data_IF_191879716243
#
_entry.id   IF_191879716243
#
_cell.length_a   1.000
_cell.length_b   1.000
_cell.length_c   1.000
_cell.angle_alpha   90.00
_cell.angle_beta   90.00
_cell.angle_gamma   90.00
#
_symmetry.space_group_name_H-M   'P 1'
#
loop_
_entity.id
_entity.type
_entity.pdbx_description
1 polymer ?
#
# COMPACT_ATOMS: atom_id res chain seq x y z
N UNK A 1 20.05 7.17 -49.88
CA UNK A 1 18.51 7.46 -49.30
C UNK A 1 18.21 7.14 -47.98
N UNK A 2 18.04 8.06 -46.81
CA UNK A 2 18.34 8.07 -45.31
C UNK A 2 17.39 7.45 -44.71
N UNK A 3 17.35 6.07 -45.05
CA UNK A 3 16.11 5.18 -44.59
C UNK A 3 16.91 4.40 -43.59
N UNK A 4 15.44 4.08 -42.66
CA UNK A 4 16.46 2.73 -41.50
C UNK A 4 14.76 1.41 -41.73
N UNK A 5 15.75 0.52 -41.43
CA UNK A 5 14.76 -0.74 -40.84
C UNK A 5 14.28 -0.54 -39.46
N UNK A 6 12.78 -0.26 -39.04
CA UNK A 6 12.66 -0.46 -37.75
C UNK A 6 12.21 -1.73 -37.62
N UNK A 7 12.43 -1.73 -36.10
CA UNK A 7 11.58 -3.00 -35.53
C UNK A 7 10.98 -3.46 -34.18
N UNK A 8 9.89 -4.17 -34.33
CA UNK A 8 8.53 -3.53 -33.19
C UNK A 8 8.39 -5.08 -32.77
N UNK A 9 8.28 -5.31 -31.27
CA UNK A 9 7.31 -6.49 -30.39
C UNK A 9 5.96 -6.03 -30.68
N UNK A 10 5.08 -7.01 -31.11
CA UNK A 10 3.83 -6.73 -30.98
C UNK A 10 3.22 -8.38 -30.29
N UNK A 11 1.84 -7.78 -29.21
CA UNK A 11 1.52 -9.14 -28.92
C UNK A 11 0.17 -9.36 -30.17
N UNK A 12 0.61 -10.84 -30.38
CA UNK A 12 -0.68 -11.25 -31.43
C UNK A 12 -2.07 -11.90 -30.86
N UNK A 13 -3.14 -12.14 -31.60
CA UNK A 13 -4.35 -12.55 -31.31
C UNK A 13 -5.06 -11.00 -30.32
N UNK A 14 -4.77 -10.40 -30.67
CA UNK A 14 -4.94 -9.40 -29.51
C UNK A 14 -6.22 -9.24 -29.47
N UNK A 15 -7.44 -9.99 -30.20
CA UNK A 15 -8.68 -10.03 -30.40
C UNK A 15 -9.45 -11.63 -29.91
N UNK A 16 -8.11 -11.99 -29.00
CA UNK A 16 -8.93 -13.20 -28.08
C UNK A 16 -8.64 -12.61 -26.77
N UNK A 17 -7.84 -11.83 -26.33
CA UNK A 17 -7.65 -10.91 -24.86
C UNK A 17 -9.15 -10.24 -24.63
N UNK A 18 -8.99 -10.55 -23.14
CA UNK A 18 -9.99 -9.85 -22.59
C UNK A 18 -10.26 -7.91 -22.71
N UNK A 19 -11.64 -7.32 -22.67
CA UNK A 19 -11.59 -5.41 -22.53
C UNK A 19 -10.41 -5.60 -21.70
N UNK A 20 -9.70 -4.77 -21.64
CA UNK A 20 -9.07 -3.76 -20.34
C UNK A 20 -7.79 -5.01 -19.96
N UNK A 21 -7.31 -5.83 -21.15
CA UNK A 21 -6.09 -6.60 -20.92
C UNK A 21 -4.61 -5.31 -20.80
N UNK A 22 -3.79 -5.62 -20.14
CA UNK A 22 -2.42 -5.20 -19.96
C UNK A 22 -1.45 -6.39 -19.76
N UNK A 23 -0.39 -6.15 -20.73
CA UNK A 23 1.17 -7.09 -20.25
C UNK A 23 2.07 -5.94 -20.70
N UNK A 24 3.17 -6.23 -18.87
CA UNK A 24 3.83 -5.51 -18.85
C UNK A 24 4.99 -6.08 -19.69
N UNK A 25 6.19 -5.71 -20.10
CA UNK A 25 7.02 -6.59 -20.61
C UNK A 25 8.53 -5.72 -20.71
N UNK A 26 9.68 -6.16 -20.86
CA UNK A 26 10.88 -5.68 -21.36
C UNK A 26 11.38 -6.50 -22.14
N UNK A 27 12.03 -6.49 -22.93
CA UNK A 27 12.44 -6.87 -24.48
C UNK A 27 13.66 -6.05 -24.95
N UNK A 28 14.71 -7.11 -25.25
CA UNK A 28 15.58 -6.54 -26.55
C UNK A 28 15.66 -7.56 -28.17
N UNK A 29 15.97 -6.22 -28.70
CA UNK A 29 15.91 -6.91 -30.48
C UNK A 29 16.89 -6.99 -30.95
N UNK A 30 17.42 -8.06 -31.81
CA UNK A 30 18.19 -8.74 -32.00
C UNK A 30 18.65 -8.34 -34.05
N UNK A 31 19.62 -7.99 -34.33
CA UNK A 31 19.47 -8.41 -35.79
C UNK A 31 21.15 -9.27 -35.82
N UNK A 32 21.37 -10.48 -36.61
CA UNK A 32 22.06 -11.18 -37.23
C UNK A 32 23.15 -11.32 -37.56
N UNK A 33 24.20 -10.22 -37.29
CA UNK A 33 25.94 -10.53 -38.66
C UNK A 33 26.13 -12.15 -38.46
N UNK A 34 25.53 -12.17 -39.73
CA UNK A 34 26.29 -13.72 -40.43
C UNK A 34 27.93 -14.07 -40.65
N UNK A 35 28.25 -12.93 -40.88
CA UNK A 35 29.85 -12.82 -41.06
C UNK A 35 30.69 -13.03 -39.87
N UNK A 36 30.10 -12.15 -38.45
CA UNK A 36 31.37 -12.60 -37.44
C UNK A 36 30.78 -13.14 -36.53
N UNK A 37 29.44 -13.89 -36.84
CA UNK A 37 28.33 -14.95 -35.87
C UNK A 37 28.22 -14.17 -34.63
N UNK A 38 28.06 -12.89 -34.13
CA UNK A 38 27.69 -12.42 -32.97
C UNK A 38 25.96 -11.31 -33.74
N UNK A 39 25.67 -10.93 -32.47
CA UNK A 39 24.24 -9.95 -32.60
C UNK A 39 24.44 -8.25 -32.25
N UNK A 40 23.67 -7.68 -33.04
CA UNK A 40 23.61 -6.22 -32.62
C UNK A 40 22.47 -6.43 -31.94
N UNK A 41 22.43 -5.64 -30.31
CA UNK A 41 21.60 -5.93 -29.35
C UNK A 41 21.01 -4.54 -29.37
N UNK A 42 19.64 -4.11 -29.46
CA UNK A 42 19.21 -2.96 -28.89
C UNK A 42 17.98 -3.17 -27.88
N UNK A 43 18.12 -1.96 -26.96
CA UNK A 43 16.94 -2.32 -25.95
C UNK A 43 17.01 -1.03 -25.24
N UNK A 44 15.94 -0.77 -24.22
CA UNK A 44 15.72 0.48 -23.70
C UNK A 44 16.80 0.74 -22.78
N UNK A 45 17.27 2.24 -22.74
CA UNK A 45 18.19 2.31 -21.27
C UNK A 45 17.50 2.02 -19.99
N UNK A 46 18.39 1.18 -19.04
CA UNK A 46 18.00 0.46 -18.21
C UNK A 46 16.75 -0.67 -17.78
N UNK A 47 16.29 -1.02 -19.29
CA UNK A 47 15.96 -2.21 -19.47
C UNK A 47 14.06 -1.86 -18.79
N UNK A 48 14.30 -0.82 -19.21
CA UNK A 48 12.54 -0.52 -19.26
C UNK A 48 11.59 -1.02 -19.39
N UNK A 49 10.48 -1.15 -18.73
CA UNK A 49 9.35 -2.14 -18.67
C UNK A 49 8.21 -1.53 -19.46
N UNK A 50 7.82 -2.19 -20.61
CA UNK A 50 6.88 -1.62 -21.53
C UNK A 50 5.43 -2.24 -21.06
N UNK A 51 4.45 -1.37 -21.02
CA UNK A 51 2.69 -1.81 -21.29
C UNK A 51 2.42 -1.86 -22.18
N UNK A 52 2.04 -3.50 -22.69
CA UNK A 52 1.06 -3.42 -23.88
C UNK A 52 -0.74 -3.14 -23.29
N UNK A 53 -1.21 -2.63 -23.89
CA UNK A 53 -2.64 -2.91 -24.09
C UNK A 53 -3.46 -2.98 -25.23
N UNK A 54 -4.98 -2.48 -24.96
CA UNK A 54 -6.05 -2.55 -26.04
C UNK A 54 -5.70 -1.53 -27.00
N UNK A 55 -4.96 -0.09 -26.02
CA UNK A 55 -4.80 1.09 -26.92
C UNK A 55 -2.99 1.03 -27.62
N UNK A 56 -2.47 0.73 -26.87
CA UNK A 56 -0.97 0.37 -26.93
C UNK A 56 -0.04 -1.42 -27.63
N UNK A 57 -0.54 -2.12 -28.62
CA UNK A 57 -0.32 -3.20 -28.82
C UNK A 57 1.11 -3.64 -29.18
N UNK A 58 2.20 -2.78 -29.02
CA UNK A 58 3.47 -2.93 -29.96
C UNK A 58 4.70 -1.48 -29.46
N UNK A 59 5.31 -2.14 -28.89
CA UNK A 59 6.60 -1.28 -28.93
C UNK A 59 7.89 -1.55 -29.85
N UNK A 60 8.65 -0.38 -30.06
CA UNK A 60 9.88 -0.86 -30.51
C UNK A 60 10.32 0.44 -31.14
N UNK A 61 11.57 -0.10 -31.97
CA UNK A 61 12.74 1.25 -32.71
C UNK A 61 12.60 1.35 -34.09
N UNK A 62 11.87 2.93 -34.28
CA UNK A 62 11.40 3.23 -35.65
C UNK A 62 13.16 4.05 -36.61
N UNK A 63 13.81 3.85 -35.78
CA UNK A 63 14.88 3.54 -36.20
C UNK A 63 16.37 2.79 -35.34
N UNK A 64 15.93 1.15 -36.09
CA UNK A 64 16.53 0.36 -35.42
C UNK A 64 18.16 -0.19 -36.14
N UNK A 65 18.05 0.37 -37.39
CA UNK A 65 19.18 -0.08 -38.21
C UNK A 65 19.28 1.04 -39.40
N UNK A 66 20.42 1.73 -39.76
CA UNK A 66 20.27 2.83 -40.74
C UNK A 66 20.30 1.63 -42.32
N UNK A 67 20.06 1.89 -43.03
CA UNK A 67 19.19 1.07 -44.47
C UNK A 67 20.48 1.09 -45.23
N UNK A 68 21.64 1.87 -44.86
CA UNK A 68 22.89 1.92 -45.91
C UNK A 68 23.66 1.04 -45.14
N UNK A 69 23.69 0.75 -43.84
CA UNK A 69 24.42 -0.19 -42.98
C UNK A 69 23.85 -1.81 -43.16
N UNK A 70 22.17 -1.50 -42.92
CA UNK A 70 21.87 -3.12 -43.60
C UNK A 70 22.04 -3.53 -44.94
N UNK A 71 22.11 -3.05 -46.05
CA UNK A 71 22.37 -3.31 -47.36
C UNK A 71 24.05 -3.50 -47.59
N UNK A 72 25.19 -3.32 -46.57
CA UNK A 72 26.51 -3.05 -46.85
C UNK A 72 26.83 -4.61 -46.61
N UNK A 73 27.16 -5.15 -47.42
CA UNK A 73 27.64 -6.57 -47.39
C UNK A 73 28.66 -6.80 -46.65
N UNK A 74 29.36 -6.00 -46.29
CA UNK A 74 30.83 -6.09 -45.00
C UNK A 74 30.38 -6.12 -43.45
N UNK A 75 29.15 -6.01 -43.78
CA UNK A 75 27.97 -5.27 -42.04
C UNK A 75 27.37 -6.82 -41.72
N UNK A 76 27.19 -7.59 -42.59
CA UNK A 76 26.84 -9.40 -42.55
C UNK A 76 25.34 -9.23 -42.19
N UNK A 77 24.44 -8.24 -41.78
CA UNK A 77 23.27 -8.29 -41.75
C UNK A 77 22.41 -8.98 -42.52
N UNK A 78 22.70 -8.71 -43.97
CA UNK A 78 22.10 -9.58 -45.03
C UNK A 78 23.29 -9.73 -46.22
N UNK A 79 22.69 -11.06 -45.56
CA UNK A 79 23.59 -12.42 -47.16
C UNK A 79 22.80 -13.04 -47.41
N UNK A 80 23.49 -13.01 -48.73
CA UNK A 80 21.51 -13.85 -49.77
C UNK A 80 20.39 -13.82 -49.98
N UNK A 81 20.17 -12.31 -49.79
CA UNK A 81 19.20 -11.50 -49.14
C UNK A 81 18.21 -12.32 -48.23
N UNK A 82 19.26 -13.09 -47.01
CA UNK A 82 18.11 -13.68 -45.72
C UNK A 82 19.06 -12.58 -44.46
N UNK A 83 18.22 -12.22 -43.86
CA UNK A 83 18.83 -11.60 -42.48
C UNK A 83 17.62 -12.30 -41.37
N UNK A 84 18.01 -12.53 -39.99
CA UNK A 84 17.74 -13.01 -38.89
C UNK A 84 17.61 -12.07 -37.77
N UNK A 85 16.59 -11.89 -37.11
CA UNK A 85 15.95 -11.18 -36.31
C UNK A 85 15.57 -11.86 -35.19
N UNK A 86 16.20 -11.46 -34.06
CA UNK A 86 15.69 -12.44 -32.83
C UNK A 86 14.95 -11.21 -32.04
N UNK A 87 14.18 -11.69 -30.70
CA UNK A 87 13.92 -11.03 -30.14
C UNK A 87 14.06 -11.93 -28.02
N UNK A 88 14.27 -10.89 -27.63
CA UNK A 88 14.09 -11.71 -25.71
C UNK A 88 13.37 -10.73 -25.00
N UNK A 89 12.33 -11.60 -24.49
CA UNK A 89 11.16 -10.79 -24.00
C UNK A 89 11.16 -11.63 -22.84
N UNK A 90 11.24 -10.65 -21.49
CA UNK A 90 10.85 -10.93 -20.37
C UNK A 90 9.91 -10.18 -20.26
N UNK A 91 8.64 -11.44 -19.16
CA UNK A 91 7.21 -10.78 -19.28
C UNK A 91 7.48 -10.78 -17.64
N UNK A 92 6.75 -9.24 -16.87
CA UNK A 92 6.88 -8.53 -15.93
C UNK A 92 5.46 -9.34 -15.52
N UNK A 93 5.18 -9.91 -14.45
CA UNK A 93 3.96 -10.10 -13.55
C UNK A 93 3.47 -8.75 -12.77
N UNK A 94 2.08 -8.46 -13.33
CA UNK A 94 1.47 -7.29 -12.53
C UNK A 94 1.59 -7.97 -10.81
N UNK A 95 2.63 -7.56 -10.40
CA UNK A 95 2.44 -7.47 -8.40
C UNK A 95 0.54 -6.44 -8.35
N UNK A 96 -0.11 -6.84 -9.15
CA UNK A 96 -1.66 -6.95 -8.33
C UNK A 96 -1.61 -7.67 -7.97
N UNK A 97 -1.49 -7.96 -6.88
CA UNK A 97 -1.75 -8.59 -5.30
C UNK A 97 -3.72 -8.54 -5.38
N UNK A 98 -4.37 -8.74 -6.48
CA UNK A 98 -5.71 -8.73 -6.36
C UNK A 98 -6.33 -9.47 -5.13
N UNK A 99 -5.91 -9.13 -4.01
CA UNK A 99 -6.48 -9.42 -2.42
C UNK A 99 -8.01 -9.55 -2.71
N UNK A 100 -8.92 -10.29 -2.96
CA UNK A 100 -10.54 -10.43 -2.52
C UNK A 100 -10.95 -10.50 -1.56
N UNK A 101 -11.05 -8.81 -1.04
CA UNK A 101 -11.48 -8.82 0.71
C UNK A 101 -12.81 -9.47 0.80
N UNK A 102 -13.19 -9.88 0.88
CA UNK A 102 -14.50 -10.38 1.93
C UNK A 102 -14.29 -9.68 3.03
N UNK A 103 -15.54 -9.01 2.84
CA UNK A 103 -16.33 -8.03 4.62
C UNK A 103 -17.05 -9.30 5.04
N UNK A 104 -17.15 -9.45 6.26
CA UNK A 104 -17.49 -10.00 7.09
C UNK A 104 -18.92 -9.19 7.58
N UNK A 105 -19.65 -9.51 6.63
CA UNK A 105 -21.33 -8.27 6.61
C UNK A 105 -21.81 -8.77 8.13
N UNK A 106 -21.87 -9.20 8.74
CA UNK A 106 -22.50 -9.39 10.50
C UNK A 106 -20.52 -8.71 11.55
N UNK A 107 -21.67 -8.10 12.24
CA UNK A 107 -20.67 -7.18 13.65
C UNK A 107 -19.95 -8.89 14.14
N UNK A 108 -18.80 -8.34 14.06
CA UNK A 108 -17.81 -9.75 14.67
C UNK A 108 -18.46 -9.98 16.06
N UNK A 109 -18.26 -10.92 16.62
CA UNK A 109 -18.53 -11.46 17.91
C UNK A 109 -17.46 -10.62 19.06
N UNK A 110 -17.40 -10.10 20.13
CA UNK A 110 -16.77 -9.75 21.16
C UNK A 110 -15.80 -9.12 20.64
N UNK A 111 -16.38 -7.94 19.51
CA UNK A 111 -15.44 -6.59 18.78
C UNK A 111 -15.00 -5.34 20.02
N UNK A 112 -15.16 -5.86 20.72
CA UNK A 112 -15.35 -4.73 21.71
C UNK A 112 -14.22 -4.60 23.17
N UNK A 113 -13.58 -3.84 23.36
CA UNK A 113 -12.37 -3.66 24.16
C UNK A 113 -13.00 -1.83 25.07
N UNK A 114 -13.55 -2.11 25.61
CA UNK A 114 -12.84 -1.24 27.59
C UNK A 114 -11.94 -1.27 28.38
N UNK A 115 -11.26 -0.48 28.24
CA UNK A 115 -10.12 -0.35 28.83
C UNK A 115 -10.03 0.62 30.12
N UNK A 116 -10.00 0.04 31.53
CA UNK A 116 -10.52 1.52 31.95
C UNK A 116 -8.82 1.58 33.12
N UNK A 117 -8.96 2.97 32.83
CA UNK A 117 -7.15 3.75 33.45
C UNK A 117 -7.56 4.17 34.91
N UNK A 118 -7.10 3.79 35.54
CA UNK A 118 -7.06 4.09 37.02
C UNK A 118 -6.04 4.65 37.42
N UNK A 119 -6.15 5.87 38.70
CA UNK A 119 -5.11 7.21 39.04
C UNK A 119 -4.31 7.69 37.44
N UNK A 120 -5.17 7.60 37.01
CA UNK A 120 -4.99 8.73 35.07
C UNK A 120 -4.24 9.88 35.70
N UNK A 121 -4.02 10.46 37.07
CA UNK A 121 -3.15 11.70 37.00
C UNK A 121 -1.68 11.62 37.82
N UNK A 122 -1.33 9.57 37.73
CA UNK A 122 -0.16 9.31 38.33
C UNK A 122 0.68 9.28 36.88
N UNK A 123 -0.01 9.37 35.82
CA UNK A 123 0.22 8.68 33.93
C UNK A 123 1.58 9.76 34.09
N UNK A 124 2.59 9.22 34.02
CA UNK A 124 4.11 10.41 34.13
C UNK A 124 4.76 9.48 32.41
N UNK A 125 4.53 8.63 31.88
CA UNK A 125 5.46 8.07 30.36
C UNK A 125 3.93 8.97 29.51
N UNK A 126 4.98 8.84 28.30
CA UNK A 126 4.12 9.77 27.50
C UNK A 126 3.05 8.74 26.44
N UNK A 127 2.83 7.06 26.85
CA UNK A 127 2.13 6.87 26.13
C UNK A 127 1.86 5.56 27.03
N UNK A 128 0.67 4.77 26.77
CA UNK A 128 0.41 3.77 27.81
C UNK A 128 -0.83 2.83 26.78
N UNK A 129 -0.87 1.24 26.52
CA UNK A 129 -1.30 0.44 25.73
C UNK A 129 -2.24 -0.27 26.72
N UNK A 130 -3.44 -0.42 26.38
CA UNK A 130 -4.21 -1.77 27.00
C UNK A 130 -3.75 -3.10 26.59
N UNK A 131 -4.13 -3.86 27.26
CA UNK A 131 -4.67 -5.47 26.82
C UNK A 131 -4.92 -5.50 25.62
N UNK A 132 -4.25 -6.64 24.83
CA UNK A 132 -4.54 -7.22 23.98
C UNK A 132 -6.25 -7.83 23.45
N UNK A 133 -6.64 -7.49 22.57
CA UNK A 133 -8.17 -8.18 22.19
C UNK A 133 -8.44 -8.75 20.83
N UNK A 134 -9.01 -9.90 20.53
CA UNK A 134 -8.98 -10.33 19.14
C UNK A 134 -9.93 -10.72 18.84
N UNK A 135 -10.31 -10.27 17.22
CA UNK A 135 -11.45 -9.76 16.65
C UNK A 135 -11.11 -10.65 15.08
N UNK A 136 -11.70 -11.70 14.92
CA UNK A 136 -11.78 -12.61 13.36
C UNK A 136 -9.85 -12.62 13.52
N UNK A 137 -9.42 -13.30 14.35
CA UNK A 137 -7.86 -13.82 14.20
C UNK A 137 -6.88 -12.48 14.14
N UNK A 138 -7.26 -11.48 14.38
CA UNK A 138 -6.39 -10.18 14.60
C UNK A 138 -6.46 -9.84 15.85
N UNK A 139 -5.31 -9.87 16.33
CA UNK A 139 -4.92 -8.88 18.06
C UNK A 139 -4.86 -7.44 17.50
N UNK A 140 -5.75 -6.80 18.39
CA UNK A 140 -5.81 -4.92 18.62
C UNK A 140 -5.48 -4.85 19.84
N UNK A 141 -5.34 -3.73 20.20
CA UNK A 141 -4.64 -2.93 21.06
C UNK A 141 -4.93 -1.32 21.28
N UNK A 142 -5.22 -0.96 22.69
CA UNK A 142 -5.61 0.40 22.55
C UNK A 142 -4.20 1.13 23.08
N UNK A 143 -3.80 2.46 22.33
CA UNK A 143 -2.74 3.10 22.28
C UNK A 143 -3.31 4.65 22.91
N UNK A 144 -2.96 5.31 24.29
CA UNK A 144 -3.28 6.59 24.73
C UNK A 144 -2.12 7.98 25.27
N UNK A 145 -2.15 8.07 24.29
CA UNK A 145 -1.00 9.48 25.02
C UNK A 145 -2.03 10.35 25.53
N UNK A 146 -1.90 10.56 27.21
CA UNK A 146 -2.21 11.00 28.28
C UNK A 146 -2.70 12.66 28.44
N UNK A 147 -1.30 13.41 27.57
CA UNK A 147 -0.71 14.68 27.71
C UNK A 147 -0.45 14.87 25.86
N UNK A 148 -1.39 13.85 25.27
CA UNK A 148 -1.34 14.34 23.87
C UNK A 148 0.27 13.84 22.77
N UNK A 149 -0.33 13.63 21.79
CA UNK A 149 1.14 12.66 21.00
C UNK A 149 2.12 14.04 20.11
N UNK A 150 2.76 13.51 19.45
CA UNK A 150 3.58 14.33 18.97
C UNK A 150 2.99 16.11 17.97
N UNK A 151 1.40 15.74 17.65
CA UNK A 151 0.91 16.83 16.96
C UNK A 151 -0.03 17.32 17.74
N UNK A 152 -0.48 16.99 18.81
CA UNK A 152 -1.16 17.28 19.89
C UNK A 152 -1.05 17.46 21.40
N UNK A 153 0.37 17.76 21.36
CA UNK A 153 1.46 17.86 22.99
C UNK A 153 0.59 18.57 23.56
N UNK A 154 0.15 18.52 24.89
CA UNK A 154 -0.57 19.26 26.06
C UNK A 154 -1.86 20.36 25.44
N UNK A 155 -2.33 19.75 24.24
CA UNK A 155 -3.56 20.23 24.04
C UNK A 155 -4.61 19.20 24.38
N UNK A 156 -4.48 17.87 23.98
CA UNK A 156 -5.59 16.74 23.85
C UNK A 156 -5.01 15.52 23.94
N UNK A 157 -5.55 14.89 24.57
CA UNK A 157 -5.79 13.47 25.13
C UNK A 157 -5.60 12.71 23.56
N UNK A 158 -4.80 12.05 23.49
CA UNK A 158 -4.83 11.38 21.81
C UNK A 158 -4.97 9.56 22.00
N UNK A 159 -5.80 8.79 21.03
CA UNK A 159 -5.95 7.92 21.39
C UNK A 159 -5.69 6.82 19.88
N UNK A 160 -5.22 5.92 20.13
CA UNK A 160 -5.22 5.30 18.73
C UNK A 160 -5.52 3.47 19.18
N UNK A 161 -5.93 3.25 17.76
CA UNK A 161 -6.22 1.68 17.96
C UNK A 161 -4.98 0.43 17.32
N UNK A 162 -4.58 -0.10 17.63
CA UNK A 162 -3.10 -0.55 16.94
C UNK A 162 -3.11 -1.90 16.83
N UNK A 163 -2.48 -2.74 15.61
CA UNK A 163 -2.75 -4.28 15.55
C UNK A 163 -1.55 -4.49 15.68
N UNK A 164 -1.70 -5.94 16.45
CA UNK A 164 -0.69 -6.18 17.00
C UNK A 164 0.28 -7.81 15.99
N UNK A 165 -0.65 -8.44 15.75
CA UNK A 165 0.05 -9.44 14.65
C UNK A 165 0.33 -9.27 13.66
N UNK A 166 1.43 -8.22 13.37
CA UNK A 166 2.12 -7.71 11.96
C UNK A 166 3.10 -8.98 11.17
N UNK A 167 3.86 -9.85 12.08
CA UNK A 167 4.72 -10.51 11.73
C UNK A 167 4.61 -11.60 11.18
N UNK A 168 3.48 -12.22 11.21
CA UNK A 168 2.63 -13.48 10.26
C UNK A 168 2.09 -13.80 8.77
N UNK A 169 1.96 -12.48 8.47
CA UNK A 169 0.82 -12.41 6.75
C UNK A 169 1.14 -10.81 6.69
N UNK A 170 1.54 -11.35 4.89
CA UNK A 170 1.49 -9.95 3.66
C UNK A 170 -0.11 -9.82 3.53
N UNK A 171 -0.76 -9.90 4.46
CA UNK A 171 -2.47 -9.22 4.38
C UNK A 171 -2.76 -7.71 4.57
N UNK A 172 -3.37 -7.33 3.31
CA UNK A 172 -3.90 -6.20 3.41
C UNK A 172 -5.47 -5.96 4.43
N UNK A 173 -5.55 -5.86 5.57
CA UNK A 173 -6.30 -5.94 6.22
C UNK A 173 -7.31 -4.63 5.90
N UNK A 174 -8.82 -3.83 5.91
CA UNK A 174 -9.89 -3.15 6.00
C UNK A 174 -9.94 -3.54 7.21
N UNK A 175 -10.47 -2.46 8.04
CA UNK A 175 -11.22 -2.27 9.20
C UNK A 175 -11.75 -1.03 9.79
N UNK A 176 -13.13 -1.36 9.88
CA UNK A 176 -13.95 -0.30 10.48
C UNK A 176 -14.30 -0.28 11.84
N UNK A 177 -13.69 1.23 12.68
CA UNK A 177 -13.62 0.99 13.99
C UNK A 177 -14.75 2.16 14.60
N UNK A 178 -14.39 2.07 15.73
CA UNK A 178 -15.15 3.32 16.91
C UNK A 178 -14.16 3.52 17.79
N UNK A 179 -13.84 4.83 18.16
CA UNK A 179 -12.92 4.98 19.43
C UNK A 179 -13.99 5.77 20.22
N UNK A 180 -14.14 5.45 21.44
CA UNK A 180 -14.55 6.31 22.48
C UNK A 180 -13.88 6.41 23.78
N UNK A 181 -14.44 7.92 24.30
CA UNK A 181 -14.21 8.52 25.47
C UNK A 181 -15.14 8.06 26.29
N UNK A 182 -15.81 7.58 27.15
CA UNK A 182 -16.87 7.29 27.81
C UNK A 182 -17.09 8.49 28.83
N UNK A 183 -18.31 9.19 29.04
CA UNK A 183 -19.04 9.98 29.90
C UNK A 183 -19.60 9.35 30.80
N UNK A 184 -19.18 9.43 32.31
CA UNK A 184 -19.37 8.69 33.55
C UNK A 184 -20.43 9.27 34.21
N UNK A 185 -21.07 10.32 34.19
CA UNK A 185 -21.90 10.62 34.98
C UNK A 185 -23.50 11.37 34.10
N UNK A 186 -23.63 10.41 32.92
CA UNK A 186 -24.93 10.80 32.50
C UNK A 186 -25.01 11.49 31.10
N UNK A 187 -23.81 11.93 30.95
CA UNK A 187 -23.00 13.12 29.70
C UNK A 187 -23.64 11.90 28.65
N UNK A 188 -23.07 12.90 26.57
CA UNK A 188 -22.72 12.08 26.22
C UNK A 188 -21.42 11.51 26.11
N UNK A 189 -21.21 10.25 25.67
CA UNK A 189 -19.62 9.95 25.53
C UNK A 189 -19.02 11.09 24.04
N UNK A 190 -18.03 10.72 24.41
CA UNK A 190 -16.72 11.21 22.49
C UNK A 190 -16.50 10.06 22.03
N UNK A 191 -17.46 10.30 21.35
CA UNK A 191 -17.06 8.82 20.01
C UNK A 191 -16.18 9.50 18.43
N UNK A 192 -15.84 9.23 18.04
CA UNK A 192 -15.16 8.64 16.14
C UNK A 192 -15.33 7.62 15.86
N UNK A 193 -16.09 7.56 14.62
CA UNK A 193 -15.59 6.48 13.69
C UNK A 193 -14.35 6.87 12.84
N UNK A 194 -13.78 5.57 12.74
CA UNK A 194 -12.65 5.94 11.57
C UNK A 194 -12.94 4.33 10.87
N UNK A 195 -12.50 4.52 9.63
CA UNK A 195 -11.67 3.59 8.30
C UNK A 195 -10.24 3.39 8.20
N UNK A 196 -10.05 2.39 7.60
CA UNK A 196 -8.24 2.39 7.51
C UNK A 196 -7.93 1.06 6.82
N UNK A 197 -7.21 1.25 5.94
CA UNK A 197 -6.59 0.24 5.08
C UNK A 197 -5.17 -0.23 5.69
N UNK A 198 -5.11 -1.68 6.52
CA UNK A 198 -3.72 -1.91 6.66
C UNK A 198 -3.03 -2.47 5.39
N UNK A 199 -1.70 -2.04 5.32
CA UNK A 199 -0.92 -2.43 4.34
C UNK A 199 0.63 -2.95 5.15
N UNK A 200 0.66 -4.31 4.80
CA UNK A 200 1.41 -5.38 5.60
C UNK A 200 2.62 -4.66 5.44
N UNK A 201 3.46 -3.75 4.45
CA UNK A 201 4.47 -3.45 3.76
C UNK A 201 4.80 -1.98 4.63
N UNK A 202 4.83 -2.21 6.23
CA UNK A 202 5.02 -1.09 7.09
C UNK A 202 5.86 -1.75 7.90
N UNK A 203 7.51 -1.51 8.15
CA UNK A 203 8.33 -1.89 9.29
C UNK A 203 7.41 -1.80 10.81
N UNK A 204 7.08 -2.66 11.50
CA UNK A 204 7.40 -1.98 13.29
C UNK A 204 6.49 -1.76 13.60
N UNK A 205 5.95 -1.25 14.88
CA UNK A 205 5.68 -0.57 15.94
C UNK A 205 7.20 0.16 16.17
N UNK A 206 7.45 1.23 15.96
CA UNK A 206 8.42 1.96 16.66
C UNK A 206 8.23 3.49 16.52
N UNK A 207 8.42 4.29 17.29
CA UNK A 207 7.98 5.42 17.41
C UNK A 207 9.08 6.39 16.30
N UNK A 208 8.45 6.45 14.54
CA UNK A 208 9.21 6.78 13.65
C UNK A 208 8.73 8.20 13.61
N UNK A 209 9.45 9.12 14.38
CA UNK A 209 10.02 10.52 13.99
C UNK A 209 10.64 10.14 12.34
N UNK A 210 9.62 10.92 11.37
CA UNK A 210 10.40 11.20 10.64
C UNK A 210 10.21 9.71 9.01
N UNK A 211 8.76 10.52 8.44
CA UNK A 211 8.80 10.06 7.12
C UNK A 211 8.07 11.14 6.51
N UNK A 212 7.81 12.23 5.80
CA UNK A 212 7.55 13.31 5.15
C UNK A 212 6.96 13.07 3.83
N UNK A 213 5.38 13.40 3.28
CA UNK A 213 4.75 13.86 2.26
C UNK A 213 4.09 12.47 1.47
N UNK A 214 3.14 11.83 2.35
CA UNK A 214 2.22 11.63 1.42
C UNK A 214 0.87 11.47 1.91
N UNK A 215 -0.09 11.95 1.32
CA UNK A 215 -2.08 12.54 1.80
C UNK A 215 -2.49 11.23 1.86
N UNK A 216 -2.16 10.28 3.27
CA UNK A 216 -2.61 9.28 3.17
C UNK A 216 -3.46 9.58 4.93
N UNK A 217 -5.14 9.55 4.43
CA UNK A 217 -5.84 9.76 5.65
C UNK A 217 -5.34 7.98 6.84
N UNK A 218 -4.79 8.04 7.14
CA UNK A 218 -4.28 6.40 7.42
C UNK A 218 -4.00 6.64 8.78
N UNK A 219 -4.49 7.61 9.76
CA UNK A 219 -4.54 7.10 11.38
C UNK A 219 -5.08 6.23 11.80
N UNK A 220 -4.96 5.33 12.44
CA UNK A 220 -5.61 4.15 13.36
C UNK A 220 -6.14 5.01 14.79
N UNK A 221 -6.45 6.32 14.44
CA UNK A 221 -6.73 7.16 15.73
C UNK A 221 -6.45 8.26 15.46
N UNK A 222 -6.66 9.37 16.52
CA UNK A 222 -6.69 10.86 16.59
C UNK A 222 -6.04 11.53 17.57
N UNK A 223 -4.38 12.08 17.08
CA UNK A 223 -4.19 13.09 17.84
C UNK A 223 -4.95 14.13 18.85
N UNK A 224 -5.94 14.52 18.35
CA UNK A 224 -6.69 15.78 19.10
C UNK A 224 -8.26 15.08 19.15
N UNK A 225 -7.88 13.52 19.86
CA UNK A 225 -9.34 13.17 20.35
C UNK A 225 -10.31 13.87 21.43
N UNK A 226 -9.68 14.45 22.36
CA UNK A 226 -10.32 14.95 23.66
C UNK A 226 -9.43 16.20 24.00
N UNK A 227 -9.93 17.42 24.13
CA UNK A 227 -8.94 18.61 24.40
C UNK A 227 -8.99 18.35 25.88
N UNK A 228 -7.57 18.29 26.89
CA UNK A 228 -7.22 18.57 27.84
C UNK A 228 -8.19 18.97 28.78
N UNK A 229 -8.52 20.52 28.47
CA UNK A 229 -8.82 21.27 28.95
C UNK A 229 -10.68 20.73 29.53
N UNK A 230 -11.37 19.70 28.52
CA UNK A 230 -12.85 19.20 28.10
C UNK A 230 -12.36 17.68 29.73
N UNK A 231 -11.37 17.35 28.91
CA UNK A 231 -10.88 16.18 30.35
C UNK A 231 -11.28 16.39 31.43
N UNK A 232 -10.70 17.27 31.84
CA UNK A 232 -10.29 17.78 33.06
C UNK A 232 -11.52 18.66 33.78
N UNK A 233 -12.51 19.25 32.95
CA UNK A 233 -13.66 19.26 33.03
C UNK A 233 -14.58 18.68 33.94
N UNK A 234 -14.33 18.80 35.34
CA UNK A 234 -15.55 17.74 36.32
C UNK A 234 -17.16 17.73 35.38
N UNK A 235 -17.65 18.82 35.12
CA UNK A 235 -18.91 18.93 34.23
C UNK A 235 -19.19 18.19 33.03
N UNK A 236 -18.23 17.55 32.80
CA UNK A 236 -18.01 16.99 31.00
C UNK A 236 -17.67 15.77 31.44
N UNK A 237 -17.38 15.03 32.74
CA UNK A 237 -17.78 14.10 32.92
C UNK A 237 -16.57 12.69 32.98
N UNK A 238 -15.68 13.32 31.83
CA UNK A 238 -15.16 11.87 31.09
C UNK A 238 -14.12 11.17 31.95
N UNK A 239 -13.52 12.15 33.13
CA UNK A 239 -12.31 11.80 34.41
C UNK A 239 -12.86 11.66 35.41
N UNK A 240 -13.34 10.76 36.09
CA UNK A 240 -14.24 10.59 37.01
C UNK A 240 -13.59 9.87 38.03
N UNK A 241 -13.04 10.36 39.81
CA UNK A 241 -12.57 9.49 40.33
C UNK A 241 -11.05 9.36 40.00
N UNK A 242 -10.49 10.08 39.23
CA UNK A 242 -9.42 9.96 38.86
C UNK A 242 -9.29 8.38 38.16
N UNK A 243 -10.45 8.01 37.02
CA UNK A 243 -10.65 6.71 36.16
C UNK A 243 -10.92 7.80 34.74
N UNK A 244 -10.64 7.12 33.93
CA UNK A 244 -11.18 6.96 32.21
C UNK A 244 -11.20 5.92 32.09
N UNK A 245 -12.05 6.05 30.90
CA UNK A 245 -12.60 5.15 30.03
C UNK A 245 -12.47 5.31 28.92
N UNK A 246 -11.72 4.08 28.45
CA UNK A 246 -11.57 3.84 26.56
C UNK A 246 -11.92 3.10 25.91
N UNK A 247 -12.93 3.10 24.80
CA UNK A 247 -13.33 1.81 24.78
C UNK A 247 -12.53 1.87 23.06
N UNK A 248 -12.82 1.14 21.92
CA UNK A 248 -12.22 0.48 20.94
C UNK A 248 -13.50 -0.51 20.52
N UNK A 249 -14.33 -0.50 19.93
CA UNK A 249 -15.41 -1.10 18.79
C UNK A 249 -14.99 -1.75 17.28
N UNK A 250 -14.05 -2.91 17.08
CA UNK A 250 -14.44 -2.97 15.65
C UNK A 250 -15.69 -3.43 15.26
N UNK A 251 -16.27 -2.71 14.13
CA UNK A 251 -17.23 -2.53 13.36
C UNK A 251 -17.45 -3.71 12.21
N UNK A 252 -16.77 -3.62 11.70
CA UNK A 252 -16.26 -4.54 9.90
C UNK A 252 -14.93 -4.40 9.95
N UNK A 253 -14.38 -5.73 9.82
CA UNK A 253 -13.08 -6.51 9.40
C UNK A 253 -12.92 -7.50 8.02
N UNK A 254 -12.29 -6.55 7.17
CA UNK A 254 -12.07 -7.78 5.95
C UNK A 254 -11.31 -8.91 6.15
N UNK A 255 -11.16 -10.04 5.60
CA UNK A 255 -10.38 -11.10 5.31
C UNK A 255 -9.77 -11.51 4.18
N UNK A 256 -8.65 -11.54 3.92
CA UNK A 256 -7.98 -11.72 2.68
C UNK A 256 -8.18 -13.52 2.04
N UNK A 257 -9.17 -13.24 1.31
CA UNK A 257 -9.11 -15.01 0.60
C UNK A 257 -7.90 -14.93 -0.36
#
# INVERSE_FOLDING_TARGET
MNGHISLYLAIAETGKLPLGWEVNASFKLFVFDQIRDEYLTVQDVGGAIKRFNDINSEWGFAKFLPLDTFNDASQGYLVNNCCVFGAEVFVHERSVRRQCLSFIEQKPNNSTLTWKIERFSTLNEEQYCSQEFTVEDLQWKLMVYPKGDAWAKEKALSVFLCPCNWLLSDQNVFAEYKLRIRNQIKGKHKEIRGKSNISTCFKSCIPVSWFSSLESEESWGYPDFLLLKDLYTASKGFLVNDTLLVEAEILVVSKVQ
#
